data_IF_362939588135
#
_entry.id   IF_362939588135
#
_cell.length_a   1.000
_cell.length_b   1.000
_cell.length_c   1.000
_cell.angle_alpha   90.00
_cell.angle_beta   90.00
_cell.angle_gamma   90.00
#
_symmetry.space_group_name_H-M   'P 1'
#
loop_
_entity.id
_entity.type
_entity.pdbx_description
1 polymer ?
#
# COMPACT_ATOMS: atom_id res chain seq x y z
N UNK A 1 27.01 19.79 -12.49
CA UNK A 1 26.14 18.71 -12.50
C UNK A 1 25.42 19.05 -11.18
N UNK A 2 23.95 19.35 -11.74
CA UNK A 2 23.05 19.90 -11.06
C UNK A 2 22.33 18.48 -10.83
N UNK A 3 21.97 18.14 -9.71
CA UNK A 3 21.45 17.06 -9.61
C UNK A 3 19.43 17.59 -9.70
N UNK A 4 18.60 16.86 -10.25
CA UNK A 4 17.20 16.51 -10.67
C UNK A 4 16.97 16.75 -8.96
N UNK A 5 16.51 17.42 -8.36
CA UNK A 5 15.33 17.49 -7.62
C UNK A 5 13.91 16.87 -8.09
N UNK A 6 13.77 16.03 -7.52
CA UNK A 6 12.50 15.25 -7.88
C UNK A 6 11.38 15.47 -7.04
N UNK A 7 11.26 16.78 -7.12
CA UNK A 7 9.87 16.92 -6.17
C UNK A 7 9.14 17.09 -6.95
N UNK A 8 8.46 15.49 -6.40
CA UNK A 8 6.87 15.23 -7.26
C UNK A 8 6.11 15.45 -6.27
N UNK A 9 5.25 16.52 -6.08
CA UNK A 9 4.60 16.64 -5.03
C UNK A 9 3.06 16.59 -5.69
N UNK A 10 3.09 15.68 -6.37
CA UNK A 10 1.24 15.43 -6.98
C UNK A 10 0.57 14.66 -6.20
N UNK A 11 -0.23 15.42 -5.15
CA UNK A 11 -1.29 14.72 -4.42
C UNK A 11 -2.19 14.24 -5.28
N UNK A 12 -2.32 13.32 -6.21
CA UNK A 12 -3.12 12.55 -6.88
C UNK A 12 -4.33 11.01 -5.43
N UNK A 13 -4.97 11.97 -5.03
CA UNK A 13 -6.02 10.99 -4.27
C UNK A 13 -5.64 9.76 -5.56
N UNK A 14 -5.27 8.70 -4.69
CA UNK A 14 -5.68 7.16 -5.51
C UNK A 14 -7.28 7.18 -4.88
N UNK A 15 -8.06 6.76 -6.42
CA UNK A 15 -8.96 6.66 -6.00
C UNK A 15 -9.14 5.08 -5.70
N UNK A 16 -9.71 4.68 -4.91
CA UNK A 16 -9.52 3.69 -4.01
C UNK A 16 -10.63 2.82 -4.30
N UNK A 17 -11.88 2.87 -5.09
CA UNK A 17 -13.29 2.54 -5.74
C UNK A 17 -12.55 1.58 -6.60
N UNK A 18 -10.73 1.50 -7.46
CA UNK A 18 -10.56 0.56 -8.18
C UNK A 18 -9.79 -0.17 -7.41
N UNK A 19 -9.62 -0.22 -5.99
CA UNK A 19 -8.70 -1.27 -5.29
C UNK A 19 -9.76 -2.24 -4.52
N UNK A 20 -10.55 -3.00 -5.10
CA UNK A 20 -11.68 -3.18 -4.44
C UNK A 20 -11.02 -4.95 -4.05
N UNK A 21 -9.60 -5.40 -4.40
CA UNK A 21 -8.96 -6.00 -4.07
C UNK A 21 -8.00 -5.75 -2.87
N UNK A 22 -8.44 -4.66 -2.28
CA UNK A 22 -7.05 -4.35 -0.65
C UNK A 22 -8.10 -4.38 0.29
N UNK A 23 -7.39 -4.97 0.78
CA UNK A 23 -8.04 -5.04 2.72
C UNK A 23 -7.05 -4.25 3.26
N UNK A 24 -7.64 -2.88 3.89
CA UNK A 24 -6.48 -1.81 5.00
C UNK A 24 -6.79 -2.02 6.39
N UNK A 25 -6.05 -2.48 7.14
CA UNK A 25 -6.72 -2.59 8.90
C UNK A 25 -5.90 -1.61 9.25
N UNK A 26 -5.97 -1.38 10.95
CA UNK A 26 -5.74 -0.87 12.15
C UNK A 26 -4.90 -2.29 12.53
N UNK A 27 -3.48 -2.55 13.41
CA UNK A 27 -3.73 -3.22 14.34
C UNK A 27 -2.89 -2.91 15.25
N UNK A 28 -2.61 -4.06 16.54
CA UNK A 28 -2.02 -2.98 17.62
C UNK A 28 -0.77 -2.14 17.58
N UNK A 29 -0.06 -2.45 16.42
CA UNK A 29 1.55 -2.26 16.06
C UNK A 29 1.40 -1.68 14.69
N UNK A 30 0.40 -0.98 14.33
CA UNK A 30 0.46 -0.18 12.97
C UNK A 30 -0.29 -0.44 11.71
N UNK A 31 -0.10 -0.77 10.68
CA UNK A 31 -1.12 -1.50 9.57
C UNK A 31 -0.88 -2.14 9.15
N UNK A 32 -1.42 -3.07 8.35
CA UNK A 32 -1.89 -4.21 7.78
C UNK A 32 -2.35 -4.00 6.25
N UNK A 33 -1.53 -4.36 4.96
CA UNK A 33 -2.15 -3.94 4.01
C UNK A 33 -2.45 -5.51 2.83
N UNK A 34 -3.42 -5.93 2.82
CA UNK A 34 -3.69 -7.38 1.86
C UNK A 34 -4.08 -7.26 0.80
N UNK A 35 -3.72 -7.96 -0.28
CA UNK A 35 -4.57 -8.72 -1.17
C UNK A 35 -5.40 -9.39 -1.01
N UNK A 36 -6.82 -9.09 -1.53
CA UNK A 36 -7.99 -10.03 -1.32
C UNK A 36 -8.36 -11.02 -2.49
N UNK A 37 -8.51 -11.99 -2.79
CA UNK A 37 -9.59 -12.90 -4.10
C UNK A 37 -10.58 -12.30 -3.97
N UNK A 38 -11.69 -12.37 -4.73
CA UNK A 38 -13.09 -12.47 -4.78
C UNK A 38 -13.80 -13.37 -3.82
N UNK A 39 -13.19 -13.82 -2.94
CA UNK A 39 -13.70 -14.63 -2.03
C UNK A 39 -13.42 -14.43 -1.03
N UNK A 40 -13.02 -13.02 -0.71
CA UNK A 40 -12.17 -12.72 0.57
C UNK A 40 -10.74 -13.27 1.26
N UNK A 41 -10.36 -13.70 0.54
CA UNK A 41 -8.58 -15.00 0.58
C UNK A 41 -7.93 -13.88 0.79
N UNK A 42 -6.81 -13.76 1.64
CA UNK A 42 -5.37 -13.07 1.55
C UNK A 42 -4.40 -13.72 1.39
N UNK A 43 -4.06 -13.51 0.17
CA UNK A 43 -2.93 -13.96 -0.38
C UNK A 43 -1.77 -13.51 -0.39
N UNK A 44 -1.23 -12.18 0.18
CA UNK A 44 -0.27 -11.68 0.26
C UNK A 44 -0.04 -10.49 1.27
N UNK A 45 0.51 -9.93 1.95
CA UNK A 45 0.36 -9.20 3.50
C UNK A 45 1.68 -7.81 2.89
N UNK A 46 1.61 -7.09 3.51
CA UNK A 46 2.50 -5.79 3.65
C UNK A 46 2.09 -4.83 5.28
N UNK A 47 3.02 -5.11 5.49
CA UNK A 47 3.09 -4.26 7.39
C UNK A 47 3.72 -3.07 7.28
N UNK A 48 3.46 -2.01 8.21
CA UNK A 48 4.26 -0.98 8.55
C UNK A 48 3.44 0.11 9.43
N UNK A 49 3.82 0.73 9.72
CA UNK A 49 3.70 2.22 11.13
C UNK A 49 2.69 2.99 10.30
N UNK A 50 2.75 3.08 9.25
CA UNK A 50 1.74 3.53 8.02
C UNK A 50 1.30 3.23 7.03
N UNK A 51 -0.24 3.91 7.28
CA UNK A 51 -0.51 2.76 5.37
C UNK A 51 0.22 2.92 4.50
N UNK A 52 0.97 3.84 4.41
CA UNK A 52 1.89 3.77 2.91
C UNK A 52 3.05 3.04 3.27
N UNK A 53 4.19 2.96 4.13
CA UNK A 53 4.75 1.62 4.50
C UNK A 53 4.41 0.42 4.37
N UNK A 54 2.90 0.16 4.62
CA UNK A 54 2.39 -1.06 4.39
C UNK A 54 1.91 -2.21 3.19
N UNK A 55 1.64 -0.11 2.17
CA UNK A 55 1.87 -0.56 0.95
C UNK A 55 2.86 -1.04 -0.20
N UNK A 56 3.55 0.19 0.54
CA UNK A 56 5.35 -0.71 -0.11
C UNK A 56 5.87 -1.99 0.71
N UNK A 57 5.31 -2.38 1.69
CA UNK A 57 5.91 -3.34 2.06
C UNK A 57 5.30 -4.78 1.38
N UNK A 58 3.79 -4.59 1.00
CA UNK A 58 3.32 -5.42 0.41
C UNK A 58 3.74 -5.05 -1.07
N UNK A 59 3.81 -4.43 -2.29
CA UNK A 59 4.48 -4.26 -2.85
C UNK A 59 5.67 -5.07 -3.16
N UNK A 60 6.81 -4.89 -2.59
CA UNK A 60 7.98 -5.51 -2.54
C UNK A 60 7.72 -7.08 -2.41
N UNK A 61 6.51 -7.67 -1.57
CA UNK A 61 6.47 -8.83 -1.51
C UNK A 61 5.93 -9.47 -2.89
N UNK A 62 5.69 -8.62 -4.01
CA UNK A 62 4.87 -9.04 -5.05
C UNK A 62 6.43 -9.34 -6.57
N UNK A 63 7.49 -8.89 -5.88
CA UNK A 63 8.22 -8.62 -7.18
C UNK A 63 9.70 -9.52 -6.72
#
# INVERSE_FOLDING_TARGET
>A
MESLAYETTTNHSIDLSHLQNFAIREAENGFVVALTDDEGFESVRGFGNTPTEAINDLHSNLI
#
